data_IF_015974524816
#
_entry.id   IF_015974524816
#
_cell.length_a   1.000
_cell.length_b   1.000
_cell.length_c   1.000
_cell.angle_alpha   90.00
_cell.angle_beta   90.00
_cell.angle_gamma   90.00
#
_symmetry.space_group_name_H-M   'P 1'
#
loop_
_entity.id
_entity.type
_entity.pdbx_description
1 polymer ?
#
# COMPACT_ATOMS: atom_id res chain seq x y z
N UNK A 1 -52.60 -1.75 -7.17
CA UNK A 1 -52.34 -2.76 -6.64
C UNK A 1 -51.20 -2.56 -6.07
N UNK A 2 -51.47 -2.66 -4.33
CA UNK A 2 -51.14 -3.83 -3.49
C UNK A 2 -50.30 -4.82 -3.62
N UNK A 3 -48.60 -4.10 -2.50
CA UNK A 3 -49.03 -5.07 -1.32
C UNK A 3 -48.23 -4.39 0.09
N UNK A 4 -48.34 -3.89 0.67
CA UNK A 4 -47.74 -3.90 1.89
C UNK A 4 -46.86 -5.00 2.68
N UNK A 5 -45.97 -5.04 3.60
CA UNK A 5 -45.65 -5.58 5.05
C UNK A 5 -44.60 -5.06 5.76
N UNK A 6 -44.74 -4.31 6.63
CA UNK A 6 -44.49 -4.22 8.13
C UNK A 6 -43.32 -5.08 8.80
N UNK A 7 -43.10 -3.52 9.15
CA UNK A 7 -41.39 -4.01 10.14
C UNK A 7 -42.43 -4.71 11.87
N UNK A 8 -41.46 -5.96 11.94
CA UNK A 8 -41.69 -6.34 13.04
C UNK A 8 -40.98 -5.98 14.33
N UNK A 9 -41.13 -5.19 15.78
CA UNK A 9 -40.67 -4.82 16.54
C UNK A 9 -40.27 -6.48 17.31
N UNK A 10 -38.90 -6.17 18.07
CA UNK A 10 -38.98 -7.60 19.11
C UNK A 10 -38.36 -7.28 20.62
N UNK A 11 -38.79 -7.37 21.41
CA UNK A 11 -38.84 -6.74 22.83
C UNK A 11 -38.96 -7.66 23.73
N UNK A 12 -37.83 -7.91 24.70
CA UNK A 12 -37.84 -8.74 25.72
C UNK A 12 -37.93 -10.35 25.61
N UNK A 13 -36.89 -10.81 26.24
CA UNK A 13 -36.55 -11.61 27.97
C UNK A 13 -35.26 -11.72 28.15
N UNK A 14 -35.20 -11.07 29.82
CA UNK A 14 -34.33 -11.74 30.47
C UNK A 14 -34.81 -12.66 31.52
N UNK A 15 -34.52 -13.66 32.35
CA UNK A 15 -34.60 -14.21 32.93
C UNK A 15 -33.23 -14.01 34.22
N UNK A 16 -33.92 -13.28 35.19
CA UNK A 16 -32.71 -12.88 36.48
C UNK A 16 -32.91 -14.49 37.33
N UNK A 17 -32.20 -15.48 37.67
CA UNK A 17 -32.24 -15.92 38.58
C UNK A 17 -30.78 -15.79 39.36
N UNK A 18 -30.86 -15.72 41.14
CA UNK A 18 -30.63 -15.41 42.11
C UNK A 18 -30.77 -17.25 43.07
N UNK A 19 -29.52 -17.25 43.45
CA UNK A 19 -29.18 -18.74 44.26
C UNK A 19 -27.73 -19.01 44.92
N UNK A 20 -27.96 -18.62 45.97
CA UNK A 20 -26.36 -18.33 47.11
C UNK A 20 -25.91 -19.73 47.08
N UNK A 21 -24.78 -20.37 47.02
CA UNK A 21 -23.57 -20.99 47.71
C UNK A 21 -24.25 -22.07 48.87
N UNK A 22 -23.77 -23.15 49.21
CA UNK A 22 -22.00 -23.20 49.48
C UNK A 22 -21.04 -24.49 49.12
N UNK A 23 -19.58 -24.28 48.75
CA UNK A 23 -18.52 -24.99 49.35
C UNK A 23 -18.05 -26.59 48.39
N UNK A 24 -16.88 -26.06 47.07
CA UNK A 24 -15.93 -26.75 47.36
C UNK A 24 -14.72 -26.32 46.36
N UNK A 25 -13.83 -26.31 47.48
CA UNK A 25 -12.11 -26.16 46.63
C UNK A 25 -11.95 -28.01 46.40
N UNK A 26 -11.00 -28.13 45.72
CA UNK A 26 -10.06 -27.12 44.73
C UNK A 26 -9.60 -27.29 43.46
N UNK A 27 -9.48 -26.57 42.76
CA UNK A 27 -8.70 -26.91 41.58
C UNK A 27 -7.50 -25.51 40.87
N UNK A 28 -6.57 -25.36 40.79
CA UNK A 28 -5.51 -24.30 40.40
C UNK A 28 -5.43 -25.39 39.03
N UNK A 29 -6.70 -24.97 38.07
CA UNK A 29 -6.71 -24.65 36.89
C UNK A 29 -5.95 -24.11 35.99
N UNK A 30 -4.85 -24.27 35.43
CA UNK A 30 -3.82 -24.07 34.70
C UNK A 30 -4.96 -23.60 33.50
N UNK A 31 -5.26 -22.28 33.51
CA UNK A 31 -5.67 -21.63 32.07
C UNK A 31 -4.48 -22.21 31.57
N UNK A 32 -4.50 -23.16 30.28
CA UNK A 32 -3.68 -23.66 29.23
C UNK A 32 -4.55 -22.66 28.49
N UNK A 33 -3.70 -21.01 28.37
CA UNK A 33 -4.28 -20.55 27.03
C UNK A 33 -4.49 -21.10 25.99
N UNK A 34 -5.78 -20.99 25.29
CA UNK A 34 -6.30 -22.00 24.12
C UNK A 34 -5.19 -20.79 23.16
N UNK A 35 -4.94 -21.53 22.61
CA UNK A 35 -3.50 -21.58 21.62
C UNK A 35 -4.58 -21.13 20.48
N UNK A 36 -5.09 -20.16 20.34
CA UNK A 36 -5.98 -19.36 19.27
C UNK A 36 -5.44 -20.18 17.82
N UNK A 37 -6.68 -21.31 17.87
CA UNK A 37 -6.32 -22.07 16.63
C UNK A 37 -6.45 -20.59 15.47
N UNK A 38 -5.14 -20.51 14.72
CA UNK A 38 -4.58 -19.18 13.80
C UNK A 38 -3.56 -19.71 12.76
N UNK A 39 -3.52 -18.64 11.83
CA UNK A 39 -2.25 -18.77 10.65
C UNK A 39 -0.96 -19.08 11.61
N UNK A 40 0.14 -19.87 11.01
CA UNK A 40 1.06 -19.77 11.59
C UNK A 40 1.89 -18.27 11.08
N UNK A 41 2.74 -17.90 11.75
CA UNK A 41 3.57 -16.22 11.39
C UNK A 41 4.03 -16.53 10.32
N UNK A 42 3.72 -15.37 9.06
CA UNK A 42 4.29 -15.19 8.00
C UNK A 42 5.93 -15.90 7.56
N UNK A 43 6.38 -17.35 7.03
CA UNK A 43 7.70 -17.47 7.14
C UNK A 43 8.63 -16.47 6.69
N UNK A 44 9.75 -16.42 7.59
CA UNK A 44 10.97 -15.37 7.54
C UNK A 44 11.35 -15.72 6.28
N UNK A 45 11.39 -16.50 5.50
CA UNK A 45 11.83 -16.84 4.57
C UNK A 45 11.43 -16.04 3.02
N UNK A 46 10.05 -15.79 3.17
CA UNK A 46 8.77 -15.15 2.28
C UNK A 46 9.61 -13.76 2.43
N UNK A 47 10.72 -13.22 1.43
CA UNK A 47 11.23 -11.78 1.85
C UNK A 47 9.97 -10.72 0.93
N UNK A 48 9.43 -11.27 -0.35
CA UNK A 48 8.39 -10.81 -1.22
C UNK A 48 7.46 -10.83 -0.72
N UNK A 49 6.38 -9.70 -1.00
CA UNK A 49 4.48 -9.51 -1.04
C UNK A 49 4.24 -11.08 -1.50
N UNK A 50 4.55 -11.23 -2.79
CA UNK A 50 3.83 -12.54 -3.33
C UNK A 50 4.14 -13.62 -2.82
N UNK A 51 5.72 -14.02 -2.03
CA UNK A 51 6.00 -15.61 -1.52
C UNK A 51 5.25 -15.05 -0.52
N UNK A 52 5.28 -14.26 0.29
CA UNK A 52 3.71 -13.71 1.59
C UNK A 52 2.49 -14.59 1.36
N UNK A 53 2.19 -14.03 0.12
CA UNK A 53 1.19 -14.51 -0.15
C UNK A 53 0.50 -16.20 -0.97
N UNK A 54 1.70 -16.41 -1.32
CA UNK A 54 1.44 -17.77 -1.48
C UNK A 54 1.66 -19.09 -0.58
N UNK A 55 2.54 -18.46 0.48
CA UNK A 55 2.52 -19.00 2.28
C UNK A 55 1.64 -18.54 2.78
N UNK A 56 0.48 -17.73 2.85
CA UNK A 56 -0.50 -17.48 3.26
C UNK A 56 -1.60 -18.46 2.84
N UNK A 57 -1.34 -18.54 1.51
CA UNK A 57 -2.36 -19.45 0.95
C UNK A 57 -2.53 -20.78 1.33
N UNK A 58 -1.04 -21.60 1.24
CA UNK A 58 -0.93 -22.61 2.03
C UNK A 58 -0.93 -22.68 3.21
N UNK A 59 -0.66 -21.94 4.29
CA UNK A 59 -1.22 -22.17 5.41
C UNK A 59 -3.05 -22.20 5.57
N UNK A 60 -3.44 -21.58 4.65
CA UNK A 60 -4.74 -21.64 5.03
C UNK A 60 -5.58 -22.55 4.61
N UNK A 61 -4.93 -23.19 3.37
CA UNK A 61 -5.81 -24.45 2.75
C UNK A 61 -4.88 -25.80 3.77
N UNK A 62 -4.08 -25.78 4.30
CA UNK A 62 -3.55 -26.62 5.82
C UNK A 62 -4.79 -26.08 7.05
N UNK A 63 -4.83 -25.26 7.27
CA UNK A 63 -6.13 -24.80 8.25
C UNK A 63 -7.60 -25.67 8.06
N UNK A 64 -8.10 -25.32 6.77
CA UNK A 64 -9.22 -25.72 6.45
C UNK A 64 -9.34 -27.12 6.47
N UNK A 65 -8.05 -27.81 6.06
CA UNK A 65 -8.19 -28.85 6.13
C UNK A 65 -7.85 -30.12 7.70
N UNK A 66 -7.70 -29.06 8.13
CA UNK A 66 -7.14 -29.96 9.81
C UNK A 66 -8.30 -29.12 10.48
N UNK A 67 -9.04 -27.87 10.53
CA UNK A 67 -9.69 -27.38 11.52
C UNK A 67 -10.83 -26.12 10.44
N UNK A 68 -11.59 -26.68 10.06
CA UNK A 68 -12.57 -25.28 9.27
C UNK A 68 -13.02 -24.71 10.01
N UNK A 69 -13.73 -25.03 11.53
CA UNK A 69 -13.89 -23.95 12.28
C UNK A 69 -13.20 -23.34 12.82
N UNK A 70 -12.27 -23.26 12.60
CA UNK A 70 -10.90 -22.43 12.77
C UNK A 70 -10.63 -21.10 12.18
N UNK A 71 -10.99 -21.34 11.09
CA UNK A 71 -11.14 -20.06 10.52
C UNK A 71 -12.38 -19.53 9.75
N UNK A 72 -13.37 -20.33 9.60
CA UNK A 72 -14.90 -19.27 9.74
C UNK A 72 -15.27 -19.91 8.29
N UNK A 73 -16.76 -19.76 8.31
CA UNK A 73 -17.26 -20.08 7.19
C UNK A 73 -17.24 -19.70 5.84
N UNK A 74 -16.84 -18.74 5.18
CA UNK A 74 -16.04 -17.61 4.42
C UNK A 74 -14.94 -18.22 3.82
N UNK A 75 -13.95 -19.19 4.36
CA UNK A 75 -12.87 -19.43 4.10
C UNK A 75 -12.21 -19.74 2.75
N UNK A 76 -13.51 -20.54 2.31
CA UNK A 76 -12.90 -21.15 0.63
C UNK A 76 -13.44 -19.97 -0.05
N UNK A 77 -13.89 -19.05 0.11
CA UNK A 77 -14.45 -17.65 -0.65
C UNK A 77 -13.31 -16.87 -0.94
N UNK A 78 -12.35 -16.65 0.15
CA UNK A 78 -11.06 -15.78 0.77
C UNK A 78 -10.25 -16.75 -0.11
N UNK A 79 -9.87 -18.10 0.09
CA UNK A 79 -9.12 -18.86 -0.61
C UNK A 79 -8.89 -18.45 -2.35
N UNK A 80 -10.22 -18.52 -2.69
CA UNK A 80 -10.61 -18.36 -4.27
C UNK A 80 -9.93 -17.16 -4.41
N UNK A 81 -10.25 -16.11 -3.89
CA UNK A 81 -10.06 -14.99 -4.03
C UNK A 81 -8.38 -14.30 -4.19
N UNK A 82 -7.63 -14.80 -2.89
CA UNK A 82 -6.46 -15.11 -2.92
C UNK A 82 -5.85 -15.70 -3.87
N UNK A 83 -5.88 -16.77 -4.38
CA UNK A 83 -5.46 -17.78 -5.69
C UNK A 83 -5.96 -16.71 -6.83
N UNK A 84 -6.87 -16.18 -7.16
CA UNK A 84 -7.48 -14.61 -7.89
C UNK A 84 -6.10 -13.72 -8.06
N UNK A 85 -5.39 -13.36 -7.06
CA UNK A 85 -4.54 -12.36 -6.72
C UNK A 85 -3.39 -12.69 -7.18
N UNK A 86 -2.94 -13.82 -6.63
CA UNK A 86 -1.86 -14.72 -7.18
C UNK A 86 -1.23 -15.00 -8.69
N UNK A 87 -2.25 -14.91 -8.87
CA UNK A 87 -2.66 -15.27 -11.00
C UNK A 87 -2.01 -13.79 -11.70
N UNK A 88 -2.13 -12.94 -11.01
CA UNK A 88 -2.76 -11.44 -11.40
C UNK A 88 -0.91 -10.87 -11.33
N UNK A 89 -0.71 -10.08 -12.37
CA UNK A 89 0.46 -9.50 -11.99
C UNK A 89 0.32 -7.88 -12.35
N UNK A 90 1.47 -6.71 -11.82
CA UNK A 90 1.39 -5.23 -12.23
C UNK A 90 -0.14 -4.81 -11.23
N UNK A 91 -0.39 -4.03 -12.07
CA UNK A 91 -1.36 -3.15 -11.63
C UNK A 91 -2.73 -3.94 -11.18
N UNK A 92 -2.62 -5.13 -12.21
CA UNK A 92 -4.35 -5.78 -11.89
C UNK A 92 -4.02 -6.55 -10.19
N UNK A 93 -3.23 -6.82 -10.42
CA UNK A 93 -2.84 -7.60 -9.23
C UNK A 93 -3.16 -6.61 -7.61
N UNK A 94 -2.21 -5.71 -8.35
CA UNK A 94 -2.88 -4.50 -7.13
C UNK A 94 -3.89 -4.32 -6.87
N UNK A 95 -4.71 -3.82 -7.50
CA UNK A 95 -5.95 -3.73 -7.83
C UNK A 95 -7.14 -4.88 -7.49
N UNK A 96 -6.77 -6.16 -7.91
CA UNK A 96 -7.12 -6.99 -6.68
C UNK A 96 -6.88 -7.08 -5.41
N UNK A 97 -5.78 -7.36 -4.84
CA UNK A 97 -4.87 -6.92 -3.59
C UNK A 97 -6.08 -6.40 -3.03
N UNK A 98 -6.49 -4.99 -3.37
CA UNK A 98 -7.39 -4.18 -2.49
C UNK A 98 -8.62 -4.28 -2.38
N UNK A 99 -9.24 -4.95 -3.54
CA UNK A 99 -10.45 -5.41 -3.31
C UNK A 99 -10.36 -6.79 -2.63
N UNK A 100 -9.99 -7.64 -2.45
CA UNK A 100 -9.39 -8.39 -2.06
C UNK A 100 -9.47 -8.36 -0.17
N UNK A 101 -8.40 -7.02 0.30
CA UNK A 101 -8.17 -6.37 1.78
C UNK A 101 -9.54 -6.15 2.38
N UNK A 102 -10.27 -5.43 1.28
CA UNK A 102 -11.77 -4.74 2.19
C UNK A 102 -13.17 -6.21 2.21
N UNK A 103 -13.08 -6.99 1.22
CA UNK A 103 -13.69 -8.17 1.24
C UNK A 103 -13.73 -9.02 2.14
N UNK A 104 -12.45 -9.37 2.86
CA UNK A 104 -11.76 -9.73 3.91
C UNK A 104 -12.00 -9.33 5.21
N UNK A 105 -12.40 -7.84 5.09
CA UNK A 105 -12.75 -7.04 6.37
C UNK A 105 -14.00 -7.24 6.63
N UNK A 106 -14.65 -6.94 5.46
CA UNK A 106 -16.18 -7.82 5.60
C UNK A 106 -16.59 -9.03 5.58
N UNK A 107 -15.77 -9.57 5.68
CA UNK A 107 -15.95 -10.80 6.42
C UNK A 107 -15.46 -11.48 7.87
N UNK A 108 -14.80 -10.65 8.16
CA UNK A 108 -14.27 -10.65 9.76
C UNK A 108 -15.34 -9.67 10.12
N UNK A 109 -15.58 -8.86 9.85
CA UNK A 109 -17.08 -7.99 10.75
C UNK A 109 -18.31 -8.69 10.58
N UNK A 110 -18.87 -9.59 9.29
CA UNK A 110 -19.76 -10.61 9.44
C UNK A 110 -19.85 -11.36 10.26
N UNK A 111 -18.47 -12.08 10.85
CA UNK A 111 -17.99 -13.21 11.77
C UNK A 111 -17.87 -14.71 10.34
N UNK A 112 -17.60 -14.30 9.18
CA UNK A 112 -17.47 -15.15 8.51
C UNK A 112 -16.15 -15.82 7.91
N UNK A 113 -14.98 -15.05 8.83
CA UNK A 113 -13.99 -15.00 9.01
C UNK A 113 -13.11 -14.83 10.32
N UNK A 114 -12.33 -15.74 10.72
CA UNK A 114 -12.15 -15.46 12.22
C UNK A 114 -11.04 -14.23 12.15
N UNK A 115 -11.15 -13.75 13.09
CA UNK A 115 -10.31 -11.85 13.30
C UNK A 115 -8.94 -12.10 12.72
N UNK A 116 -7.70 -13.43 13.64
CA UNK A 116 -6.70 -13.25 13.66
C UNK A 116 -6.30 -13.91 12.39
N UNK A 117 -6.77 -14.79 11.43
CA UNK A 117 -7.24 -14.94 9.97
C UNK A 117 -6.73 -13.65 9.40
N UNK A 118 -8.07 -13.67 9.18
CA UNK A 118 -8.43 -11.95 8.59
C UNK A 118 -7.49 -10.94 8.77
N UNK A 119 -7.14 -10.60 10.20
CA UNK A 119 -5.69 -9.85 9.84
C UNK A 119 -4.24 -10.35 9.45
N UNK A 120 -4.10 -11.52 9.45
CA UNK A 120 -3.04 -11.69 8.73
C UNK A 120 -3.07 -11.77 7.35
N UNK A 121 -4.15 -12.16 7.17
CA UNK A 121 -4.39 -11.96 4.99
C UNK A 121 -4.32 -10.83 4.81
N UNK A 122 -5.07 -9.64 5.53
CA UNK A 122 -5.29 -8.46 5.48
C UNK A 122 -3.42 -7.92 5.03
N UNK A 123 -2.80 -8.14 6.69
CA UNK A 123 -1.34 -7.76 6.27
C UNK A 123 -0.60 -7.75 4.62
N UNK A 124 -1.01 -9.67 4.15
CA UNK A 124 -0.11 -9.80 3.81
C UNK A 124 -1.08 -9.25 2.30
N UNK A 125 -2.39 -8.93 2.08
CA UNK A 125 -3.15 -8.21 0.80
C UNK A 125 -2.42 -6.83 1.00
N UNK A 126 -2.03 -5.84 2.60
CA UNK A 126 -1.96 -4.44 1.81
C UNK A 126 -0.03 -4.68 1.41
N UNK A 127 0.43 -5.42 1.77
CA UNK A 127 1.85 -5.88 0.86
C UNK A 127 2.08 -6.02 0.00
N UNK A 128 1.13 -6.57 -0.90
CA UNK A 128 0.88 -6.78 -2.28
C UNK A 128 0.46 -5.61 -2.85
N UNK A 129 -0.40 -4.77 -2.31
CA UNK A 129 -1.00 -3.66 -3.14
C UNK A 129 -0.29 -2.42 -3.24
N UNK A 130 0.53 -2.63 -2.11
CA UNK A 130 1.57 -1.49 -1.82
C UNK A 130 2.22 -0.67 -3.40
N UNK A 131 2.34 0.47 -3.36
CA UNK A 131 2.75 1.08 -4.78
C UNK A 131 4.46 1.34 -4.33
N UNK A 132 5.24 0.69 -5.45
CA UNK A 132 6.40 0.99 -4.92
C UNK A 132 7.20 2.90 -5.74
N UNK A 133 6.35 3.00 -6.50
CA UNK A 133 6.46 3.83 -7.59
C UNK A 133 4.98 5.09 -7.82
N UNK A 134 4.88 5.99 -7.89
CA UNK A 134 3.78 7.21 -8.78
C UNK A 134 3.08 5.70 -10.05
N UNK A 135 4.04 5.29 -10.78
CA UNK A 135 3.27 5.02 -12.38
C UNK A 135 2.90 3.51 -11.39
N UNK A 136 3.10 3.01 -10.36
CA UNK A 136 2.00 1.71 -10.17
C UNK A 136 0.69 2.05 -9.31
N UNK A 137 0.82 2.80 -8.72
CA UNK A 137 -0.60 3.28 -8.25
C UNK A 137 -1.23 4.18 -9.58
N UNK A 138 -0.65 4.65 -10.62
CA UNK A 138 -1.57 4.59 -12.13
C UNK A 138 -2.07 3.57 -12.28
N UNK A 139 -1.33 2.43 -12.44
CA UNK A 139 -1.31 1.44 -12.73
C UNK A 139 -2.43 0.66 -12.75
N UNK A 140 -2.94 0.43 -11.08
CA UNK A 140 -3.27 0.16 -10.29
C UNK A 140 -5.14 0.55 -10.19
N UNK A 141 -4.83 2.05 -10.34
CA UNK A 141 -6.29 2.48 -10.70
C UNK A 141 -6.66 2.47 -11.67
N UNK A 142 -6.05 2.27 -13.20
CA UNK A 142 -5.88 2.37 -14.23
C UNK A 142 -6.61 0.89 -14.57
N UNK A 143 -6.35 -0.23 -14.49
CA UNK A 143 -6.38 -1.77 -14.37
C UNK A 143 -8.52 -1.90 -13.96
N UNK A 144 -8.81 -0.89 -12.71
CA UNK A 144 -10.55 -1.30 -12.34
C UNK A 144 -10.60 -0.21 -11.46
N UNK A 145 -10.85 1.17 -11.92
CA UNK A 145 -11.02 2.45 -11.44
C UNK A 145 -12.20 2.21 -10.43
N UNK A 146 -13.36 1.79 -10.90
CA UNK A 146 -14.75 1.58 -9.85
C UNK A 146 -14.41 0.77 -8.85
N UNK A 147 -13.53 -0.24 -9.09
CA UNK A 147 -13.19 -1.31 -8.02
C UNK A 147 -12.83 -0.51 -6.63
N UNK A 148 -12.26 0.57 -6.32
CA UNK A 148 -11.91 1.59 -5.40
C UNK A 148 -13.10 2.34 -4.79
N UNK A 149 -14.04 2.64 -5.29
CA UNK A 149 -15.39 3.45 -4.95
C UNK A 149 -15.52 4.28 -5.63
N UNK A 150 -17.09 4.71 -5.82
CA UNK A 150 -17.75 5.56 -6.21
C UNK A 150 -16.31 7.09 -6.41
N UNK A 151 -15.64 7.16 -5.85
CA UNK A 151 -14.50 8.05 -6.25
C UNK A 151 -13.60 7.84 -7.17
N UNK A 152 -12.94 6.29 -7.16
CA UNK A 152 -11.58 5.83 -8.25
C UNK A 152 -12.01 6.02 -9.65
N UNK A 153 -12.76 6.44 -10.34
CA UNK A 153 -12.97 6.78 -11.60
C UNK A 153 -12.37 7.95 -11.58
N UNK A 154 -12.60 9.18 -10.51
CA UNK A 154 -11.98 10.38 -10.44
C UNK A 154 -10.63 10.73 -10.37
N UNK A 155 -9.73 9.63 -10.10
CA UNK A 155 -8.51 9.56 -9.13
C UNK A 155 -7.43 9.42 -10.59
N UNK A 156 -7.77 8.43 -11.50
CA UNK A 156 -7.01 8.28 -12.82
C UNK A 156 -6.48 9.57 -13.75
N UNK A 157 -6.93 10.34 -14.07
CA UNK A 157 -6.51 11.37 -14.81
C UNK A 157 -5.45 12.07 -13.99
N UNK A 158 -5.72 12.66 -12.86
CA UNK A 158 -4.91 13.31 -11.57
C UNK A 158 -3.79 12.47 -11.39
N UNK A 159 -3.59 11.07 -11.28
CA UNK A 159 -2.57 10.14 -10.85
C UNK A 159 -1.60 10.45 -12.27
N UNK A 160 -2.34 10.46 -13.84
CA UNK A 160 -1.19 10.35 -15.03
C UNK A 160 -0.70 12.27 -14.69
N UNK A 161 -1.81 12.79 -15.01
CA UNK A 161 -1.12 13.99 -15.03
C UNK A 161 0.03 14.54 -13.96
N UNK A 162 0.06 14.13 -13.23
CA UNK A 162 0.85 14.26 -11.90
C UNK A 162 2.31 13.35 -12.33
N UNK A 163 1.99 12.56 -13.01
CA UNK A 163 3.23 11.02 -13.40
C UNK A 163 3.59 11.66 -15.10
N UNK A 164 2.97 12.50 -15.31
CA UNK A 164 3.65 12.53 -17.02
C UNK A 164 3.22 14.04 -17.55
N UNK A 165 2.97 14.92 -16.65
CA UNK A 165 2.61 16.48 -17.23
C UNK A 165 2.84 17.41 -16.23
N UNK A 166 2.57 17.13 -14.77
CA UNK A 166 2.88 18.28 -14.30
C UNK A 166 4.08 18.26 -14.18
N UNK A 167 4.54 19.87 -14.22
CA UNK A 167 6.68 20.13 -14.20
C UNK A 167 6.97 20.02 -12.79
N UNK A 168 8.23 19.61 -12.41
CA UNK A 168 8.83 19.24 -11.35
C UNK A 168 8.79 20.34 -10.64
N UNK A 169 8.73 21.78 -10.57
CA UNK A 169 8.31 22.72 -9.87
C UNK A 169 6.85 22.92 -9.10
N UNK A 170 5.99 22.56 -9.83
CA UNK A 170 4.42 22.30 -9.33
C UNK A 170 4.07 20.53 -8.55
N UNK A 171 4.84 19.98 -8.90
CA UNK A 171 4.55 18.35 -8.65
C UNK A 171 4.37 18.14 -7.16
N UNK A 172 4.84 19.01 -5.65
CA UNK A 172 4.59 18.77 -4.51
C UNK A 172 3.45 19.26 -4.03
N UNK A 173 2.67 20.64 -4.91
CA UNK A 173 1.71 21.73 -4.52
C UNK A 173 0.60 20.60 -5.44
N UNK A 174 0.40 20.04 -6.66
CA UNK A 174 -0.11 18.86 -7.31
C UNK A 174 -0.57 17.71 -6.25
N UNK A 175 0.79 17.01 -5.89
CA UNK A 175 0.27 16.12 -4.91
C UNK A 175 0.07 16.21 -3.62
N UNK A 176 0.16 17.47 -3.15
CA UNK A 176 -0.61 17.55 -1.59
C UNK A 176 -2.03 17.67 -1.67
N UNK A 177 -2.69 18.66 -3.43
CA UNK A 177 -3.51 18.75 -3.50
C UNK A 177 -4.74 17.24 -3.30
N UNK A 178 -3.89 16.54 -4.86
CA UNK A 178 -4.81 15.46 -4.49
C UNK A 178 -4.48 14.17 -3.07
N UNK A 179 -3.60 14.16 -2.86
CA UNK A 179 -3.66 13.61 -1.15
C UNK A 179 -4.53 14.33 -0.11
N UNK A 180 -4.92 15.59 -0.37
CA UNK A 180 -6.21 15.92 0.61
C UNK A 180 -7.76 15.08 -0.27
N UNK A 181 -7.80 15.26 -1.46
CA UNK A 181 -8.86 15.08 -2.56
C UNK A 181 -8.98 13.22 -2.12
N UNK A 182 -7.71 12.40 -1.57
CA UNK A 182 -7.96 10.88 -1.53
C UNK A 182 -8.61 10.49 -0.32
N UNK A 183 -7.54 11.62 0.75
CA UNK A 183 -8.07 11.18 2.48
C UNK A 183 -9.81 11.96 2.54
N UNK A 184 -10.10 13.08 1.85
CA UNK A 184 -11.54 13.62 2.02
C UNK A 184 -12.30 12.35 1.59
N UNK A 185 -12.36 11.47 0.44
CA UNK A 185 -12.61 10.61 -0.21
C UNK A 185 -13.10 9.51 0.61
N UNK A 186 -11.82 8.90 0.73
CA UNK A 186 -11.85 7.74 2.08
C UNK A 186 -12.19 7.90 3.31
N UNK A 187 -12.43 9.52 4.12
CA UNK A 187 -13.56 9.77 5.01
C UNK A 187 -15.12 9.68 4.62
N UNK A 188 -14.90 9.84 3.65
CA UNK A 188 -16.62 9.70 3.22
C UNK A 188 -16.75 8.40 2.81
N UNK A 189 -15.91 7.73 2.75
CA UNK A 189 -16.38 6.52 2.48
C UNK A 189 -16.41 5.97 0.91
N UNK A 190 -16.26 7.07 -0.21
CA UNK A 190 -16.51 7.21 -1.53
C UNK A 190 -15.11 6.41 -2.12
N UNK A 191 -14.29 6.62 -1.23
CA UNK A 191 -12.98 5.60 -1.73
C UNK A 191 -12.56 4.20 -0.61
N UNK A 192 -11.87 3.07 -0.89
CA UNK A 192 -11.67 1.98 0.08
C UNK A 192 -9.95 2.58 0.58
N UNK A 193 -10.69 1.98 2.05
CA UNK A 193 -9.96 2.34 2.77
C UNK A 193 -8.22 1.65 3.26
N UNK A 194 -8.47 0.60 2.08
CA UNK A 194 -7.17 -0.48 1.44
C UNK A 194 -6.89 0.58 0.54
N UNK A 195 -7.41 1.47 -0.07
CA UNK A 195 -6.79 2.19 -1.53
C UNK A 195 -5.90 3.09 -0.80
N UNK A 196 -6.71 3.93 0.34
CA UNK A 196 -6.45 5.31 0.72
C UNK A 196 -4.78 4.67 1.04
N UNK A 197 -4.67 3.41 2.56
CA UNK A 197 -4.13 3.50 2.80
C UNK A 197 -2.41 3.07 2.31
N UNK A 198 -2.72 2.43 1.04
CA UNK A 198 -2.17 1.96 -0.15
C UNK A 198 -1.68 3.42 -0.69
N UNK A 199 -2.21 4.42 -1.02
CA UNK A 199 -1.90 5.67 -2.42
C UNK A 199 -0.98 6.68 -1.11
N UNK A 200 -1.86 7.15 -0.29
CA UNK A 200 -1.21 7.80 0.79
C UNK A 200 0.12 7.99 1.27
N UNK A 201 1.46 6.89 1.72
CA UNK A 201 2.52 7.06 1.45
C UNK A 201 2.97 7.80 0.46
N UNK A 202 2.86 7.40 -0.75
CA UNK A 202 3.40 7.76 -2.00
C UNK A 202 3.21 9.54 -2.64
N UNK A 203 1.84 9.65 -2.16
CA UNK A 203 1.08 11.22 -2.59
C UNK A 203 2.10 11.82 -1.34
N UNK A 204 2.11 11.43 -0.10
CA UNK A 204 3.36 12.24 0.95
C UNK A 204 4.27 12.27 0.94
N UNK A 205 5.21 11.64 0.16
CA UNK A 205 6.10 11.42 -0.70
C UNK A 205 6.61 12.49 -1.49
N UNK A 206 5.58 12.55 -2.67
CA UNK A 206 5.65 13.36 -3.94
C UNK A 206 5.30 15.04 -3.60
N UNK A 207 4.17 15.32 -2.20
CA UNK A 207 3.90 16.37 -1.72
C UNK A 207 5.17 16.78 -0.77
N UNK A 208 6.31 16.27 -0.09
CA UNK A 208 7.71 16.94 0.19
C UNK A 208 8.36 17.71 -1.12
N UNK A 209 8.25 19.17 -0.81
CA UNK A 209 9.04 20.32 -1.94
C UNK A 209 10.42 19.95 -1.56
N UNK A 210 10.71 19.15 -0.61
CA UNK A 210 12.03 19.12 -0.07
C UNK A 210 13.28 18.03 -0.97
N UNK A 211 13.12 17.23 -2.01
CA UNK A 211 13.84 16.74 -2.61
C UNK A 211 14.27 17.64 -3.77
N UNK A 212 12.95 18.24 -4.09
CA UNK A 212 13.06 19.23 -5.89
C UNK A 212 13.61 21.08 -5.10
N UNK A 213 13.79 21.10 -3.79
CA UNK A 213 14.82 22.05 -3.66
C UNK A 213 16.15 22.13 -3.38
N UNK A 214 16.67 20.71 -2.65
CA UNK A 214 17.78 19.83 -2.53
C UNK A 214 18.15 19.79 -4.25
N UNK A 215 17.49 19.50 -4.58
CA UNK A 215 18.15 19.47 -6.47
C UNK A 215 18.43 20.40 -7.07
N UNK A 216 17.48 21.98 -6.91
CA UNK A 216 18.09 23.18 -7.17
C UNK A 216 19.30 23.79 -6.53
N UNK A 217 19.40 23.78 -5.44
CA UNK A 217 20.46 23.91 -4.33
C UNK A 217 21.90 23.89 -5.06
N UNK A 218 21.72 22.16 -5.51
CA UNK A 218 22.72 21.61 -6.18
C UNK A 218 23.18 22.09 -7.27
N UNK A 219 22.05 22.04 -8.31
CA UNK A 219 22.55 22.22 -9.62
C UNK A 219 22.98 24.17 -9.45
N UNK A 220 22.55 25.11 -8.94
CA UNK A 220 23.13 26.56 -8.49
C UNK A 220 24.36 26.06 -7.80
N UNK A 221 24.95 25.53 -6.75
CA UNK A 221 26.00 25.16 -6.80
C UNK A 221 27.03 24.33 -7.76
N UNK A 222 26.65 23.61 -8.44
CA UNK A 222 27.34 22.97 -9.47
C UNK A 222 27.67 23.68 -11.24
N UNK A 223 26.54 24.69 -10.89
CA UNK A 223 26.66 25.76 -11.98
C UNK A 223 27.39 26.69 -11.85
N UNK A 224 28.07 26.73 -10.25
CA UNK A 224 29.12 28.27 -9.83
C UNK A 224 30.30 27.39 -10.12
N UNK A 225 30.78 26.51 -9.94
CA UNK A 225 31.66 25.49 -9.90
C UNK A 225 32.16 24.32 -10.44
N UNK A 226 31.88 24.03 -11.96
CA UNK A 226 31.63 23.17 -12.64
C UNK A 226 32.93 22.43 -12.76
N UNK A 227 33.82 22.78 -12.14
CA UNK A 227 35.25 22.10 -12.24
C UNK A 227 35.41 21.07 -10.76
N UNK A 228 34.19 21.19 -9.98
CA UNK A 228 34.18 20.35 -8.65
C UNK A 228 34.05 18.86 -8.70
N UNK A 229 32.89 19.13 -10.34
CA UNK A 229 31.88 17.96 -10.25
C UNK A 229 33.07 17.10 -10.98
N UNK A 230 33.65 17.04 -11.95
CA UNK A 230 34.78 16.49 -12.59
C UNK A 230 34.57 16.21 -13.95
N UNK A 231 35.50 15.60 -14.43
CA UNK A 231 35.50 14.88 -15.83
C UNK A 231 33.84 14.85 -16.81
N UNK A 232 33.12 14.67 -16.26
CA UNK A 232 31.53 14.58 -16.77
C UNK A 232 31.05 16.04 -16.80
N UNK A 233 31.31 17.01 -15.82
CA UNK A 233 30.87 18.00 -15.89
C UNK A 233 29.58 18.53 -16.82
N UNK A 234 29.94 18.55 -18.15
CA UNK A 234 28.48 18.51 -18.87
C UNK A 234 27.66 18.28 -19.35
N UNK A 235 27.43 16.39 -18.97
CA UNK A 235 27.15 15.33 -18.88
C UNK A 235 25.90 15.66 -17.40
N UNK A 236 26.51 15.96 -16.24
CA UNK A 236 26.21 16.28 -15.55
C UNK A 236 24.97 17.06 -14.72
N UNK A 237 25.74 18.43 -15.58
CA UNK A 237 24.92 19.99 -15.46
C UNK A 237 23.47 19.85 -16.86
N UNK A 238 23.79 19.29 -17.60
CA UNK A 238 22.37 18.55 -18.56
C UNK A 238 21.25 17.93 -18.03
N UNK A 239 21.56 17.09 -17.36
CA UNK A 239 20.89 15.99 -16.52
C UNK A 239 20.55 16.68 -15.43
N UNK A 240 21.09 17.50 -14.84
CA UNK A 240 20.45 18.21 -13.92
C UNK A 240 19.61 19.37 -14.07
N UNK A 241 19.64 20.07 -15.01
CA UNK A 241 18.63 20.99 -15.88
C UNK A 241 17.72 20.18 -16.43
N UNK A 242 17.83 19.50 -17.02
CA UNK A 242 16.58 18.26 -17.43
C UNK A 242 15.84 17.86 -16.36
N UNK A 243 16.70 17.23 -15.28
CA UNK A 243 15.46 16.50 -13.94
C UNK A 243 14.48 17.96 -13.38
N UNK A 244 15.13 19.11 -13.34
CA UNK A 244 14.45 20.44 -12.36
C UNK A 244 13.13 20.05 -13.30
N UNK A 245 13.25 20.24 -14.56
CA UNK A 245 11.86 20.72 -15.31
C UNK A 245 11.10 19.27 -16.00
N UNK A 246 11.79 18.52 -15.83
CA UNK A 246 10.58 17.04 -16.16
C UNK A 246 9.60 16.27 -14.72
N UNK A 247 8.52 16.44 -15.68
CA UNK A 247 7.91 15.67 -14.96
C UNK A 247 8.00 14.28 -14.28
N UNK A 248 7.39 13.67 -13.25
CA UNK A 248 7.64 12.71 -11.84
C UNK A 248 8.46 11.07 -12.66
N UNK A 249 7.76 10.51 -13.72
CA UNK A 249 7.94 9.22 -14.22
C UNK A 249 9.27 9.83 -15.57
N UNK A 250 9.25 11.06 -16.13
CA UNK A 250 10.58 10.93 -17.30
C UNK A 250 11.81 11.58 -16.18
N UNK A 251 11.64 12.19 -15.11
CA UNK A 251 12.46 12.55 -14.16
C UNK A 251 12.81 11.85 -13.39
N UNK A 252 12.63 10.76 -12.97
CA UNK A 252 12.94 9.20 -12.69
C UNK A 252 13.91 8.91 -13.35
N UNK A 253 13.56 8.30 -14.78
CA UNK A 253 14.42 7.95 -15.73
C UNK A 253 15.48 8.52 -15.85
N UNK A 254 15.64 10.04 -15.78
CA UNK A 254 16.90 10.34 -16.09
C UNK A 254 17.46 10.69 -15.05
N UNK A 255 17.05 10.20 -13.50
CA UNK A 255 17.78 10.66 -12.24
C UNK A 255 18.36 9.43 -12.43
N UNK A 256 18.15 8.20 -12.94
CA UNK A 256 18.47 6.61 -12.81
C UNK A 256 19.89 6.76 -13.82
N UNK A 257 19.92 7.21 -15.16
CA UNK A 257 20.52 7.26 -15.83
C UNK A 257 21.81 8.18 -15.29
N UNK A 258 21.40 9.37 -14.19
CA UNK A 258 22.56 10.15 -13.82
C UNK A 258 23.41 9.50 -12.45
N UNK A 259 22.30 8.67 -11.68
CA UNK A 259 23.11 7.76 -10.76
C UNK A 259 24.05 6.64 -11.04
N UNK A 260 23.69 6.58 -12.43
CA UNK A 260 25.01 5.26 -13.09
C UNK A 260 25.90 6.15 -13.63
N UNK A 261 25.93 7.05 -14.19
CA UNK A 261 27.26 7.97 -14.78
C UNK A 261 27.75 8.30 -13.07
N UNK A 262 27.04 9.04 -12.13
CA UNK A 262 28.02 9.83 -11.01
C UNK A 262 28.85 8.12 -10.20
N UNK A 263 27.83 6.96 -9.83
CA UNK A 263 28.54 6.04 -9.38
C UNK A 263 29.81 5.21 -10.30
N UNK A 264 29.94 5.52 -11.79
CA UNK A 264 31.32 5.16 -12.18
C UNK A 264 32.45 6.04 -11.86
N UNK A 265 33.49 4.63 -11.81
CA UNK A 265 34.61 5.45 -11.18
C UNK A 265 35.18 6.87 -12.20
N UNK A 266 35.66 7.98 -11.83
CA UNK A 266 37.38 8.80 -12.58
C UNK A 266 35.67 9.81 -13.37
N UNK A 267 34.54 9.48 -13.13
CA UNK A 267 33.62 10.42 -14.14
C UNK A 267 33.12 11.71 -13.09
N UNK A 268 33.16 11.86 -12.02
CA UNK A 268 33.32 12.95 -10.63
C UNK A 268 34.00 12.84 -10.30
N UNK A 269 33.73 13.87 -9.44
CA UNK A 269 34.78 13.67 -7.93
C UNK A 269 34.05 12.91 -6.85
N UNK A 270 34.80 12.62 -5.81
CA UNK A 270 34.43 11.57 -4.54
C UNK A 270 32.95 12.87 -3.90
N UNK A 271 34.15 13.86 -3.72
CA UNK A 271 32.88 14.61 -2.84
C UNK A 271 31.82 15.15 -3.43
N UNK A 272 31.88 15.55 -5.11
CA UNK A 272 30.38 15.77 -5.48
C UNK A 272 29.81 14.56 -5.45
N UNK A 273 30.18 13.17 -5.71
CA UNK A 273 29.50 11.93 -5.98
C UNK A 273 28.61 11.69 -4.05
N UNK A 274 29.37 12.21 -3.43
CA UNK A 274 28.97 12.18 -1.89
C UNK A 274 28.06 12.83 -1.40
N UNK A 275 28.08 14.37 -2.04
CA UNK A 275 27.03 15.19 -2.32
C UNK A 275 25.64 14.75 -3.20
N UNK A 276 25.68 14.36 -4.07
CA UNK A 276 24.47 14.15 -4.90
C UNK A 276 23.65 13.31 -4.61
N UNK A 277 24.26 11.88 -4.32
CA UNK A 277 23.63 10.65 -4.29
C UNK A 277 22.20 11.09 -3.25
N UNK A 278 22.27 11.50 -2.21
CA UNK A 278 21.18 11.86 -1.08
C UNK A 278 20.40 12.61 -1.82
N UNK A 279 20.38 13.53 -2.66
CA UNK A 279 19.78 14.13 -3.70
C UNK A 279 19.40 13.61 -4.61
N UNK A 280 19.43 12.93 -5.20
CA UNK A 280 19.03 12.10 -6.51
C UNK A 280 17.63 10.73 -6.04
N UNK A 281 18.65 10.13 -5.38
CA UNK A 281 17.97 8.90 -4.82
C UNK A 281 16.56 9.01 -4.41
N UNK A 282 16.18 9.97 -4.04
CA UNK A 282 14.94 10.48 -3.35
C UNK A 282 14.08 10.50 -4.85
N UNK A 283 14.33 11.19 -5.63
CA UNK A 283 13.62 11.54 -6.82
C UNK A 283 14.12 10.29 -8.14
N UNK A 284 14.28 9.16 -7.98
CA UNK A 284 14.19 7.77 -8.67
C UNK A 284 13.50 7.34 -8.03
N UNK A 285 12.43 7.12 -7.11
CA UNK A 285 11.43 6.47 -6.42
C UNK A 285 9.95 7.29 -6.36
#
# INVERSE_FOLDING_TARGET
MLTAAALGLALWLVPTVVGESPGDEPAAGSTQSAEVAGLPPVPSTARMPEDQLRATISDLEDLVQGDPDAAGPETDEVLDTLRQVEVLGGGEQRSAAVVAHDAVGAAVAAGGLAAAVGQQVQEVLAGVAWPERLIDLVQTVGADPPAFGPAGPGLLDPLIALDHQVPADQTADRAAALLEDVRNAAERGELSEAFADAAVPTLQELADPGPHRALQDLLADAEQDPGAIGPASEEVLTSLRAIAELPVWPQGNEVAALLDLVRRDGQVTPTFREAVIPVLVPLAR
#
